data_IF_108085464166
#
_entry.id   IF_108085464166
#
_cell.length_a   1.000
_cell.length_b   1.000
_cell.length_c   1.000
_cell.angle_alpha   90.00
_cell.angle_beta   90.00
_cell.angle_gamma   90.00
#
_symmetry.space_group_name_H-M   'P 1'
#
loop_
_entity.id
_entity.type
_entity.pdbx_description
1 polymer ?
#
# COMPACT_ATOMS: atom_id res chain seq x y z
N UNK A 1 -23.85 -23.06 -22.53
CA UNK A 1 -23.83 -23.89 -21.70
C UNK A 1 -22.59 -24.65 -22.18
N UNK A 2 -21.09 -24.37 -21.94
CA UNK A 2 -20.18 -25.55 -22.13
C UNK A 2 -18.94 -24.92 -22.11
N UNK A 3 -18.32 -23.62 -21.29
CA UNK A 3 -17.30 -23.37 -20.84
C UNK A 3 -17.02 -23.67 -19.74
N UNK A 4 -17.57 -23.55 -18.86
CA UNK A 4 -17.72 -23.85 -17.04
C UNK A 4 -17.59 -25.06 -16.63
N UNK A 5 -18.12 -26.25 -17.10
CA UNK A 5 -18.49 -27.66 -17.49
C UNK A 5 -16.93 -28.40 -17.25
N UNK A 6 -16.14 -27.53 -17.82
CA UNK A 6 -14.78 -28.43 -17.95
C UNK A 6 -13.87 -28.35 -17.19
N UNK A 7 -13.82 -29.62 -16.36
CA UNK A 7 -12.84 -29.60 -15.02
C UNK A 7 -11.54 -29.39 -15.22
N UNK A 8 -10.45 -29.14 -16.71
CA UNK A 8 -9.66 -28.60 -16.97
C UNK A 8 -9.57 -27.29 -16.89
N UNK A 9 -10.84 -26.36 -17.27
CA UNK A 9 -10.99 -24.96 -17.04
C UNK A 9 -11.08 -24.93 -15.92
N UNK A 10 -12.14 -25.53 -14.86
CA UNK A 10 -11.91 -25.01 -13.45
C UNK A 10 -10.90 -25.36 -13.04
N UNK A 11 -9.89 -26.21 -13.06
CA UNK A 11 -8.62 -26.49 -12.53
C UNK A 11 -7.80 -25.21 -12.72
N UNK A 12 -7.46 -25.04 -13.72
CA UNK A 12 -6.41 -23.68 -14.48
C UNK A 12 -7.20 -22.34 -13.88
N UNK A 13 -8.90 -22.07 -13.67
CA UNK A 13 -9.25 -21.00 -13.25
C UNK A 13 -8.90 -21.13 -11.58
N UNK A 14 -8.68 -21.88 -10.81
CA UNK A 14 -8.30 -22.18 -9.53
C UNK A 14 -6.80 -21.77 -9.45
N UNK A 15 -5.96 -22.36 -9.97
CA UNK A 15 -4.46 -22.45 -10.02
C UNK A 15 -4.52 -20.65 -10.17
N UNK A 16 -5.34 -19.50 -11.33
CA UNK A 16 -5.28 -18.39 -11.36
C UNK A 16 -5.34 -17.88 -10.09
N UNK A 17 -6.51 -18.00 -9.70
CA UNK A 17 -6.61 -17.55 -8.13
C UNK A 17 -6.01 -17.64 -7.03
N UNK A 18 -5.17 -18.92 -7.08
CA UNK A 18 -4.14 -19.06 -5.95
C UNK A 18 -3.02 -18.26 -6.01
N UNK A 19 -2.68 -18.12 -7.37
CA UNK A 19 -1.60 -17.61 -7.77
C UNK A 19 -1.80 -16.08 -7.31
N UNK A 20 -2.84 -15.11 -7.96
CA UNK A 20 -3.69 -14.05 -7.35
C UNK A 20 -3.25 -13.35 -6.19
N UNK A 21 -3.95 -14.93 -5.45
CA UNK A 21 -3.92 -14.18 -3.60
C UNK A 21 -2.67 -14.34 -3.47
N UNK A 22 -1.65 -15.02 -3.53
CA UNK A 22 -0.40 -15.49 -3.46
C UNK A 22 0.28 -13.71 -3.60
N UNK A 23 0.16 -13.14 -5.10
CA UNK A 23 0.64 -11.90 -5.25
C UNK A 23 0.09 -10.83 -4.47
N UNK A 24 -0.88 -10.66 -4.32
CA UNK A 24 -1.75 -9.76 -3.34
C UNK A 24 -1.31 -10.02 -1.66
N UNK A 25 -1.02 -10.84 -1.31
CA UNK A 25 -0.03 -11.16 -0.08
C UNK A 25 0.76 -10.76 0.03
N UNK A 26 1.93 -11.10 -1.19
CA UNK A 26 3.46 -10.63 -1.41
C UNK A 26 3.36 -8.97 -1.10
N UNK A 27 2.60 -8.19 -1.66
CA UNK A 27 2.24 -6.99 -2.40
C UNK A 27 1.92 -6.18 -0.87
N UNK A 28 1.33 -7.11 -0.24
CA UNK A 28 0.70 -6.07 1.31
C UNK A 28 2.49 -6.32 1.93
N UNK A 29 3.17 -7.91 1.92
CA UNK A 29 3.85 -7.50 2.81
C UNK A 29 4.84 -6.23 2.64
N UNK A 30 5.20 -6.09 1.22
CA UNK A 30 6.02 -4.98 0.75
C UNK A 30 5.68 -4.03 0.85
N UNK A 31 3.96 -3.74 1.28
CA UNK A 31 3.88 -2.13 1.37
C UNK A 31 3.92 -1.60 2.97
N UNK A 32 3.84 -2.85 3.58
CA UNK A 32 4.45 -3.32 5.30
C UNK A 32 5.58 -2.75 5.71
N UNK A 33 6.33 -3.35 4.81
CA UNK A 33 8.09 -2.77 4.55
C UNK A 33 8.26 -1.54 4.66
N UNK A 34 7.62 -0.93 3.15
CA UNK A 34 7.45 0.24 3.26
C UNK A 34 7.38 1.34 4.34
N UNK A 35 6.17 0.92 4.65
CA UNK A 35 5.46 1.78 5.70
C UNK A 35 6.71 2.09 6.39
N UNK A 36 7.02 0.82 7.38
CA UNK A 36 8.08 0.71 8.38
C UNK A 36 9.34 1.32 8.16
N UNK A 37 10.09 1.72 7.13
CA UNK A 37 11.30 1.91 6.26
C UNK A 37 11.03 3.69 6.65
N UNK A 38 9.76 4.13 6.46
CA UNK A 38 9.30 5.01 6.04
C UNK A 38 9.02 5.66 7.51
N UNK A 39 8.80 5.20 8.27
CA UNK A 39 7.98 5.59 9.90
C UNK A 39 9.92 5.72 10.26
N UNK A 40 10.19 5.05 10.61
CA UNK A 40 11.79 4.91 11.04
C UNK A 40 13.04 5.97 10.84
N UNK A 41 13.03 6.38 9.82
CA UNK A 41 13.63 7.21 8.97
C UNK A 41 12.49 8.58 9.51
N UNK A 42 11.62 8.86 9.36
CA UNK A 42 10.74 10.20 9.67
C UNK A 42 11.26 10.30 11.41
N UNK A 43 11.09 9.21 12.04
CA UNK A 43 12.22 8.78 13.51
C UNK A 43 13.14 9.66 13.84
N UNK A 44 13.88 8.99 12.81
CA UNK A 44 15.38 9.67 12.91
C UNK A 44 15.64 11.53 12.55
N UNK A 45 15.20 11.24 11.66
CA UNK A 45 14.98 13.05 11.57
C UNK A 45 14.15 13.87 12.43
N UNK A 46 13.24 13.29 13.06
CA UNK A 46 12.28 14.26 13.88
C UNK A 46 13.92 14.15 15.14
N UNK A 47 14.14 12.79 15.62
CA UNK A 47 15.34 13.14 16.48
C UNK A 47 16.24 14.05 16.59
N UNK A 48 16.76 13.95 15.37
CA UNK A 48 18.12 14.50 15.18
C UNK A 48 17.91 16.13 15.10
N UNK A 49 16.82 16.67 14.46
CA UNK A 49 16.00 18.34 14.52
C UNK A 49 16.10 18.12 16.15
N UNK A 50 15.18 17.55 16.92
CA UNK A 50 14.98 17.78 18.28
C UNK A 50 16.70 18.29 18.83
N UNK A 51 17.59 17.09 18.97
CA UNK A 51 18.62 17.47 19.51
C UNK A 51 19.32 18.79 19.04
N UNK A 52 19.32 19.06 17.87
CA UNK A 52 20.23 20.50 17.08
C UNK A 52 19.01 21.27 17.56
N UNK A 53 17.98 21.36 18.04
CA UNK A 53 16.80 22.40 18.04
C UNK A 53 17.13 22.53 19.72
N UNK A 54 17.67 21.69 20.81
CA UNK A 54 18.50 21.46 22.03
C UNK A 54 19.35 22.47 22.39
N UNK A 55 19.86 22.62 21.06
CA UNK A 55 21.71 23.56 21.14
C UNK A 55 20.84 24.55 21.16
N UNK A 56 21.55 25.61 22.51
CA UNK A 56 21.93 27.52 22.12
C UNK A 56 21.12 28.01 21.00
N UNK A 57 20.50 28.94 21.22
CA UNK A 57 19.67 29.96 20.18
C UNK A 57 20.58 30.77 19.31
N UNK A 58 22.08 30.45 19.94
CA UNK A 58 22.87 31.58 18.83
C UNK A 58 23.73 30.64 17.56
N UNK A 59 22.44 30.38 16.71
CA UNK A 59 23.24 29.34 15.86
C UNK A 59 23.50 30.51 14.43
N UNK A 60 24.41 30.07 13.56
CA UNK A 60 24.99 30.82 12.59
C UNK A 60 24.19 30.13 11.33
N UNK A 61 24.37 30.96 10.43
CA UNK A 61 23.58 30.67 9.07
C UNK A 61 24.59 29.02 8.43
N UNK A 62 25.15 28.04 8.41
CA UNK A 62 25.18 26.92 8.26
C UNK A 62 24.66 26.65 9.01
N UNK A 63 24.30 26.09 10.66
CA UNK A 63 23.58 25.36 11.61
C UNK A 63 21.95 25.39 11.09
N UNK A 64 21.54 26.49 11.03
CA UNK A 64 19.96 26.56 10.57
C UNK A 64 19.63 26.24 9.02
N UNK A 65 20.71 26.25 7.91
CA UNK A 65 20.50 25.41 6.64
C UNK A 65 20.67 24.40 6.68
N UNK A 66 21.31 23.21 7.87
CA UNK A 66 21.10 22.15 8.12
C UNK A 66 20.08 21.58 8.77
N UNK A 67 18.69 22.50 9.52
CA UNK A 67 18.05 22.02 10.13
C UNK A 67 16.87 22.33 9.10
N UNK A 68 16.89 23.47 7.88
CA UNK A 68 16.20 23.38 6.92
C UNK A 68 15.94 22.28 5.95
N UNK A 69 17.23 21.69 5.66
CA UNK A 69 17.40 20.50 4.81
C UNK A 69 16.95 18.98 5.66
N UNK A 70 16.83 19.01 7.43
CA UNK A 70 16.37 18.26 7.48
C UNK A 70 14.55 18.20 7.84
N UNK A 71 14.45 19.56 7.47
CA UNK A 71 12.84 19.40 7.21
C UNK A 71 12.48 19.43 5.87
N UNK A 72 13.29 19.78 5.05
CA UNK A 72 12.66 19.37 3.26
C UNK A 72 12.62 17.73 3.47
N UNK A 73 13.92 17.28 3.74
CA UNK A 73 13.17 15.18 3.88
C UNK A 73 12.66 15.37 4.63
N UNK A 74 12.22 15.17 5.97
CA UNK A 74 10.81 15.28 6.68
C UNK A 74 9.80 15.66 5.78
N UNK A 75 9.51 16.39 4.89
CA UNK A 75 8.76 16.83 4.06
C UNK A 75 8.32 15.54 3.20
N UNK A 76 9.42 15.38 2.22
CA UNK A 76 9.62 14.56 1.36
C UNK A 76 9.02 13.41 1.75
N UNK A 77 9.72 12.71 2.84
CA UNK A 77 9.01 11.49 3.97
C UNK A 77 7.38 11.65 3.96
N UNK A 78 7.16 12.56 4.31
CA UNK A 78 5.39 12.97 4.48
C UNK A 78 4.83 12.39 3.16
N UNK A 79 5.22 12.96 2.01
CA UNK A 79 4.67 12.68 0.71
C UNK A 79 4.85 11.44 0.13
N UNK A 80 5.72 11.05 0.22
CA UNK A 80 6.22 9.31 0.13
C UNK A 80 4.91 8.62 0.91
N UNK A 81 4.44 8.44 2.44
CA UNK A 81 3.51 8.36 3.37
C UNK A 81 2.44 8.59 2.58
N UNK A 82 2.00 9.87 2.00
CA UNK A 82 0.91 10.13 1.38
C UNK A 82 0.34 9.66 -0.02
N UNK A 83 1.76 9.02 -0.97
CA UNK A 83 1.73 8.67 -1.78
C UNK A 83 1.15 7.00 -1.84
N UNK A 84 1.48 6.47 -0.69
CA UNK A 84 1.42 4.92 -0.37
C UNK A 84 -0.29 5.23 0.37
N UNK A 85 -0.68 5.49 1.02
CA UNK A 85 -2.07 5.69 1.95
C UNK A 85 -2.67 6.04 0.21
N UNK A 86 -2.55 6.87 -0.91
CA UNK A 86 -3.17 6.83 -1.79
C UNK A 86 -3.32 5.92 -2.91
N UNK A 87 -2.30 5.02 -3.07
CA UNK A 87 -2.00 3.97 -3.66
C UNK A 87 -3.06 2.95 -3.24
N UNK A 88 -2.98 2.69 -2.24
CA UNK A 88 -3.52 1.66 -1.29
C UNK A 88 -5.55 1.68 -1.53
N UNK A 89 -5.77 3.23 -1.06
CA UNK A 89 -7.21 3.76 -1.63
C UNK A 89 -7.53 3.33 -2.95
N UNK A 90 -6.69 3.23 -4.01
CA UNK A 90 -7.11 3.05 -5.53
C UNK A 90 -6.82 1.47 -5.55
N UNK A 91 -6.26 0.65 -4.89
CA UNK A 91 -6.35 -0.58 -4.64
C UNK A 91 -7.58 -0.87 -3.97
N UNK A 92 -8.40 -0.81 -2.68
CA UNK A 92 -9.38 -0.89 -2.15
C UNK A 92 -10.53 -0.73 -3.34
N UNK A 93 -10.72 0.36 -3.65
CA UNK A 93 -11.79 0.73 -4.91
C UNK A 93 -11.50 -0.36 -5.83
N UNK A 94 -10.48 -0.64 -6.61
CA UNK A 94 -10.02 -1.42 -7.72
C UNK A 94 -10.55 -2.87 -7.04
N UNK A 95 -10.48 -3.77 -6.05
CA UNK A 95 -11.00 -4.70 -5.08
C UNK A 95 -12.31 -4.91 -5.51
N UNK A 96 -12.80 -3.27 -4.78
CA UNK A 96 -14.55 -3.33 -4.92
C UNK A 96 -15.04 -3.54 -6.08
N UNK A 97 -14.84 -2.99 -6.72
CA UNK A 97 -15.54 -3.15 -8.50
C UNK A 97 -14.98 -4.11 -9.36
N UNK A 98 -13.86 -5.01 -9.02
CA UNK A 98 -13.37 -6.59 -9.29
C UNK A 98 -14.98 -7.46 -8.72
N UNK A 99 -14.89 -7.16 -7.23
CA UNK A 99 -16.11 -7.95 -6.64
C UNK A 99 -17.41 -7.65 -7.26
N UNK A 100 -18.10 -6.34 -7.54
CA UNK A 100 -19.14 -5.52 -7.72
C UNK A 100 -19.54 -6.31 -8.88
N UNK A 101 -18.69 -6.70 -10.35
CA UNK A 101 -18.32 -6.93 -11.46
C UNK A 101 -18.82 -8.54 -11.35
N UNK A 102 -18.10 -9.58 -10.68
CA UNK A 102 -17.97 -10.99 -10.56
C UNK A 102 -19.33 -10.79 -9.80
N UNK A 103 -20.06 -9.84 -9.03
CA UNK A 103 -21.31 -10.16 -7.96
C UNK A 103 -22.55 -10.42 -9.43
N UNK A 104 -22.37 -9.32 -10.29
CA UNK A 104 -23.26 -9.09 -11.23
C UNK A 104 -23.30 -10.17 -12.03
N UNK A 105 -21.69 -10.63 -12.84
CA UNK A 105 -21.64 -11.70 -13.54
C UNK A 105 -22.07 -13.26 -12.86
N UNK A 106 -22.35 -13.21 -11.50
CA UNK A 106 -22.96 -14.06 -10.93
C UNK A 106 -24.38 -14.41 -10.94
N UNK A 107 -24.79 -13.38 -10.89
CA UNK A 107 -26.43 -12.92 -10.63
C UNK A 107 -26.97 -13.03 -11.60
N UNK A 108 -26.25 -12.63 -13.35
CA UNK A 108 -26.47 -13.19 -14.49
C UNK A 108 -26.83 -14.01 -15.15
N UNK A 109 -26.10 -14.95 -14.89
CA UNK A 109 -25.64 -16.35 -15.18
C UNK A 109 -26.70 -17.13 -13.87
N UNK A 110 -27.45 -16.48 -13.00
CA UNK A 110 -28.14 -17.88 -12.23
C UNK A 110 -27.48 -18.33 -11.48
N UNK A 111 -26.49 -18.32 -10.76
CA UNK A 111 -25.33 -19.23 -9.71
C UNK A 111 -25.03 -18.47 -8.59
N UNK A 112 -26.40 -19.33 -7.93
CA UNK A 112 -27.01 -19.05 -6.49
C UNK A 112 -25.51 -18.57 -5.82
N UNK A 113 -25.44 -17.60 -5.09
CA UNK A 113 -23.78 -17.87 -4.18
C UNK A 113 -24.12 -19.08 -2.58
N UNK A 114 -23.90 -19.96 -2.42
CA UNK A 114 -24.01 -20.98 -1.43
C UNK A 114 -22.40 -21.44 -1.08
N UNK A 115 -22.02 -20.27 -0.31
CA UNK A 115 -20.83 -20.19 0.03
C UNK A 115 -21.39 -21.06 2.27
N UNK A 116 -21.33 -22.16 1.72
CA UNK A 116 -21.76 -22.80 3.35
C UNK A 116 -20.26 -23.20 3.68
#
# INVERSE_FOLDING_TARGET
>A
LGKMENPALMQQWFQLVQQKNALVRYESELMIARELELEDRQSRLQQELRERMAVDHLKGAPELEEERLILEEMLEVVEQRDTLVSLLEEQRLQESLEEQDLEALMLSKGLGLNWD
#
